data_IF_696440140418
#
_entry.id   IF_696440140418
#
_cell.length_a   1.000
_cell.length_b   1.000
_cell.length_c   1.000
_cell.angle_alpha   90.00
_cell.angle_beta   90.00
_cell.angle_gamma   90.00
#
_symmetry.space_group_name_H-M   'P 1'
#
loop_
_entity.id
_entity.type
_entity.pdbx_description
1 polymer ?
#
# COMPACT_ATOMS: atom_id res chain seq x y z
N UNK A 1 -55.61 -23.64 33.10
CA UNK A 1 -55.26 -22.40 33.98
C UNK A 1 -54.11 -22.61 34.32
N UNK A 2 -52.93 -21.18 34.07
CA UNK A 2 -51.19 -20.96 33.73
C UNK A 2 -50.59 -21.80 32.96
N UNK A 3 -49.54 -21.21 32.26
CA UNK A 3 -49.26 -19.63 32.13
C UNK A 3 -47.97 -19.84 32.48
N UNK A 4 -47.02 -19.49 32.08
CA UNK A 4 -45.53 -19.15 32.09
C UNK A 4 -44.79 -18.71 31.28
N UNK A 5 -44.58 -17.38 30.80
CA UNK A 5 -44.11 -16.54 30.21
C UNK A 5 -42.46 -16.64 29.99
N UNK A 6 -42.11 -16.51 28.83
CA UNK A 6 -41.01 -16.60 28.57
C UNK A 6 -40.47 -15.27 27.72
N UNK A 7 -39.73 -14.36 28.57
CA UNK A 7 -39.36 -13.84 28.04
C UNK A 7 -38.79 -12.97 26.92
N UNK A 8 -39.17 -12.44 26.21
CA UNK A 8 -38.54 -12.11 24.74
C UNK A 8 -37.65 -11.19 25.17
N UNK A 9 -36.09 -11.13 25.14
CA UNK A 9 -35.25 -10.17 25.47
C UNK A 9 -34.73 -9.48 24.16
N UNK A 10 -34.97 -8.33 23.89
CA UNK A 10 -35.07 -7.60 22.88
C UNK A 10 -33.55 -6.92 22.18
N UNK A 11 -33.71 -7.05 21.20
CA UNK A 11 -32.17 -6.14 20.13
C UNK A 11 -31.07 -5.55 20.79
N UNK A 12 -30.21 -6.02 19.73
CA UNK A 12 -29.18 -5.33 19.51
C UNK A 12 -28.51 -5.50 18.12
N UNK A 13 -29.33 -5.19 16.86
CA UNK A 13 -28.75 -5.13 15.32
C UNK A 13 -28.59 -3.70 15.17
N UNK A 14 -27.00 -2.85 15.00
CA UNK A 14 -26.62 -1.35 14.71
C UNK A 14 -26.97 -1.90 13.01
N UNK A 15 -28.10 -1.30 12.76
CA UNK A 15 -28.61 -0.34 11.63
C UNK A 15 -28.23 0.68 11.59
N UNK A 16 -27.45 1.17 10.99
CA UNK A 16 -27.18 2.58 10.63
C UNK A 16 -27.94 3.35 9.67
N UNK A 17 -28.75 4.35 9.94
CA UNK A 17 -30.03 5.02 9.12
C UNK A 17 -28.74 6.64 8.55
N UNK A 18 -28.85 7.00 7.66
CA UNK A 18 -28.22 8.10 6.89
C UNK A 18 -29.26 9.47 7.23
N UNK A 19 -28.05 10.27 7.86
CA UNK A 19 -28.88 11.40 8.44
C UNK A 19 -28.25 12.57 7.91
N UNK A 20 -28.99 13.50 7.22
CA UNK A 20 -28.79 14.61 6.45
C UNK A 20 -27.95 15.81 7.14
N UNK A 21 -27.28 17.02 6.30
CA UNK A 21 -26.16 17.61 6.27
C UNK A 21 -27.17 18.83 6.97
N UNK A 22 -26.49 19.31 7.96
CA UNK A 22 -26.99 20.70 8.29
C UNK A 22 -25.71 22.02 8.74
N UNK A 23 -26.03 22.75 7.58
CA UNK A 23 -24.51 23.55 8.03
C UNK A 23 -24.67 24.53 9.36
N UNK A 24 -23.55 25.33 9.39
CA UNK A 24 -23.42 26.10 10.74
C UNK A 24 -21.99 26.28 11.05
N UNK A 25 -21.22 26.90 11.46
CA UNK A 25 -20.93 28.11 11.39
C UNK A 25 -19.68 28.87 10.97
N UNK A 26 -19.39 29.77 10.90
CA UNK A 26 -17.74 30.14 10.91
C UNK A 26 -17.40 31.32 11.76
N UNK A 27 -16.34 31.22 12.22
CA UNK A 27 -15.32 32.76 13.43
C UNK A 27 -15.17 32.21 14.53
N UNK A 28 -14.27 33.21 15.00
CA UNK A 28 -13.13 33.70 14.42
C UNK A 28 -11.45 33.18 15.15
N UNK A 29 -10.26 33.89 14.78
CA UNK A 29 -8.74 33.11 15.46
C UNK A 29 -8.19 34.45 15.70
N UNK A 30 -8.00 34.00 17.36
CA UNK A 30 -7.57 34.63 18.02
C UNK A 30 -6.16 35.01 17.99
N UNK A 31 -5.96 36.79 17.97
CA UNK A 31 -4.46 37.07 17.94
C UNK A 31 -3.98 37.31 19.06
N UNK A 32 -2.60 36.74 19.44
CA UNK A 32 -2.56 37.42 20.74
C UNK A 32 -1.09 37.95 20.26
N UNK A 33 -0.85 39.06 20.50
CA UNK A 33 -0.32 40.40 20.63
C UNK A 33 0.67 40.34 22.05
N UNK A 34 1.85 40.92 21.83
CA UNK A 34 2.63 41.03 22.96
C UNK A 34 2.60 42.30 23.54
N UNK A 35 3.05 42.32 24.79
CA UNK A 35 2.92 43.33 25.70
C UNK A 35 3.99 44.38 25.85
N UNK A 36 3.81 45.74 25.15
CA UNK A 36 4.60 46.41 26.02
C UNK A 36 5.13 46.73 27.00
N UNK A 37 6.74 47.42 27.04
CA UNK A 37 7.34 47.58 28.64
C UNK A 37 8.64 48.21 28.21
N UNK A 38 7.87 49.74 28.88
CA UNK A 38 8.45 50.87 28.51
C UNK A 38 9.77 51.01 29.43
N UNK A 39 10.99 51.73 28.69
CA UNK A 39 11.71 53.10 29.17
C UNK A 39 12.94 52.90 29.22
N UNK A 40 14.12 53.16 29.15
CA UNK A 40 14.95 54.34 29.19
C UNK A 40 15.61 54.85 27.65
N UNK A 41 15.96 56.24 27.84
CA UNK A 41 16.55 56.88 26.51
C UNK A 41 17.89 57.52 27.80
N UNK A 42 18.66 57.10 27.38
CA UNK A 42 20.36 58.47 27.70
C UNK A 42 21.26 58.15 26.29
N UNK A 43 22.20 58.73 25.72
CA UNK A 43 21.96 59.65 24.87
C UNK A 43 22.87 60.05 24.22
N UNK A 44 22.38 61.05 22.54
CA UNK A 44 22.75 61.25 21.80
C UNK A 44 24.65 61.76 21.89
N UNK A 45 25.24 61.25 21.51
CA UNK A 45 26.53 62.21 21.00
C UNK A 45 26.90 62.13 19.43
N UNK A 46 26.82 62.79 18.43
CA UNK A 46 27.08 62.35 17.47
C UNK A 46 29.16 63.02 17.52
N UNK A 47 29.81 61.98 17.10
CA UNK A 47 31.10 61.90 16.77
C UNK A 47 31.82 61.70 15.20
N UNK A 48 31.54 62.40 14.23
CA UNK A 48 32.54 62.85 13.20
C UNK A 48 33.23 61.94 12.55
N UNK A 49 32.85 61.39 11.41
CA UNK A 49 33.95 60.87 10.33
C UNK A 49 35.35 60.99 10.70
N UNK A 50 36.03 60.70 11.15
CA UNK A 50 37.35 60.48 11.17
C UNK A 50 37.87 59.27 11.59
N UNK A 51 39.17 58.77 10.87
CA UNK A 51 40.08 57.18 11.39
C UNK A 51 39.70 55.62 11.07
N UNK A 52 39.75 55.98 9.98
CA UNK A 52 40.16 54.81 9.38
C UNK A 52 41.60 54.33 9.63
N UNK A 53 41.49 53.81 11.31
CA UNK A 53 43.10 53.16 11.36
C UNK A 53 43.18 51.87 11.74
N UNK A 54 43.32 51.00 11.14
CA UNK A 54 43.69 49.48 11.83
C UNK A 54 43.40 48.92 12.95
N UNK A 55 42.62 48.22 13.50
CA UNK A 55 42.36 47.12 14.41
C UNK A 55 42.24 45.67 13.47
N UNK A 56 43.59 45.15 13.24
CA UNK A 56 43.75 43.89 13.06
C UNK A 56 43.38 43.35 14.42
N UNK A 57 41.93 43.20 15.18
CA UNK A 57 41.95 42.08 15.91
C UNK A 57 42.15 40.66 14.96
N UNK A 58 43.58 40.39 15.71
CA UNK A 58 43.77 38.72 15.43
C UNK A 58 42.58 37.85 16.52
N UNK A 59 41.74 37.26 15.70
CA UNK A 59 40.54 36.74 16.24
C UNK A 59 41.39 35.47 16.51
N UNK A 60 41.62 35.26 18.01
CA UNK A 60 42.15 33.49 18.12
C UNK A 60 41.62 32.44 17.27
N UNK A 61 41.90 31.53 16.67
CA UNK A 61 41.53 30.81 15.86
C UNK A 61 40.49 29.80 16.66
N UNK A 62 39.55 29.36 16.01
CA UNK A 62 38.20 29.00 16.79
C UNK A 62 37.30 27.88 15.39
N UNK A 63 36.96 26.70 16.61
CA UNK A 63 36.34 25.52 15.39
C UNK A 63 37.58 25.17 14.71
N UNK A 64 36.93 24.66 13.52
CA UNK A 64 37.57 23.54 12.62
C UNK A 64 38.96 24.53 12.39
N UNK A 65 39.28 25.76 12.47
CA UNK A 65 40.97 26.01 11.91
C UNK A 65 41.59 26.25 12.93
N UNK A 66 41.18 25.40 14.33
CA UNK A 66 41.95 24.99 15.05
C UNK A 66 42.23 23.56 15.05
N UNK A 67 42.12 22.41 13.92
CA UNK A 67 42.11 21.22 13.67
C UNK A 67 43.51 21.26 13.24
N UNK A 68 44.30 20.26 13.61
CA UNK A 68 45.84 19.73 13.16
C UNK A 68 45.60 19.94 11.57
N UNK A 69 46.65 20.87 10.69
CA UNK A 69 46.75 21.11 9.13
C UNK A 69 46.48 19.54 8.42
N UNK A 70 47.53 19.11 8.88
CA UNK A 70 47.59 17.68 8.10
C UNK A 70 46.18 16.68 8.21
N UNK A 71 45.61 16.70 9.16
CA UNK A 71 44.62 15.55 9.71
C UNK A 71 43.37 16.13 8.57
N UNK A 72 43.07 17.62 9.32
CA UNK A 72 41.73 18.44 8.33
C UNK A 72 42.03 18.60 7.27
N UNK A 73 43.70 17.92 6.28
CA UNK A 73 43.82 17.81 4.61
C UNK A 73 43.14 16.33 4.36
N UNK A 74 43.69 15.11 4.90
CA UNK A 74 43.13 13.99 5.21
C UNK A 74 41.78 13.49 5.25
N UNK A 75 41.46 14.33 6.64
CA UNK A 75 39.71 14.02 6.45
C UNK A 75 38.61 15.00 5.14
N UNK A 76 39.15 16.38 4.90
CA UNK A 76 38.62 16.41 3.21
C UNK A 76 38.80 15.79 1.92
N UNK A 77 40.05 15.28 1.85
CA UNK A 77 40.21 14.42 0.90
C UNK A 77 39.53 13.37 0.93
N UNK A 78 39.08 12.22 2.27
CA UNK A 78 38.28 11.22 2.94
C UNK A 78 36.62 11.73 1.96
N UNK A 79 36.45 13.02 2.89
CA UNK A 79 35.05 13.93 2.60
C UNK A 79 34.60 13.88 1.34
N UNK A 80 35.56 14.72 0.11
CA UNK A 80 35.15 14.92 -1.27
C UNK A 80 35.24 13.22 -1.74
N UNK A 81 36.21 12.26 -1.84
CA UNK A 81 36.37 10.87 -2.19
C UNK A 81 34.89 10.33 -2.26
N UNK A 82 34.15 10.54 -1.05
CA UNK A 82 32.58 10.15 -0.12
C UNK A 82 31.59 10.54 -1.20
N UNK A 83 31.98 12.00 -1.50
CA UNK A 83 31.01 12.98 -2.00
C UNK A 83 30.76 11.96 -3.69
N UNK A 84 32.13 11.70 -4.15
CA UNK A 84 31.89 11.36 -5.64
C UNK A 84 31.33 10.25 -5.29
N UNK A 85 31.72 9.15 -4.82
CA UNK A 85 30.94 7.72 -4.69
C UNK A 85 29.79 8.07 -4.35
N UNK A 86 28.82 8.94 -3.43
CA UNK A 86 27.80 9.49 -3.46
C UNK A 86 26.74 10.32 -4.81
N UNK A 87 27.54 10.65 -5.44
CA UNK A 87 27.65 11.49 -6.74
C UNK A 87 27.45 10.37 -8.13
N UNK A 88 28.38 9.47 -7.69
CA UNK A 88 28.33 8.06 -8.78
C UNK A 88 27.56 7.16 -8.47
N UNK A 89 26.71 7.07 -7.09
CA UNK A 89 25.50 5.97 -6.74
C UNK A 89 24.40 6.45 -6.95
N UNK A 90 23.61 5.65 -8.60
CA UNK A 90 22.23 6.12 -8.63
C UNK A 90 20.76 6.14 -7.52
N UNK A 91 20.61 7.28 -7.35
CA UNK A 91 19.29 7.18 -6.76
C UNK A 91 19.64 6.95 -5.16
N UNK A 92 20.71 7.14 -4.70
CA UNK A 92 20.53 6.99 -3.01
C UNK A 92 20.45 8.60 -2.34
N UNK A 93 20.27 9.75 -3.10
CA UNK A 93 20.06 10.98 -2.30
C UNK A 93 18.32 11.46 -2.30
N UNK A 94 17.91 10.57 -3.69
CA UNK A 94 16.72 10.75 -3.93
C UNK A 94 15.62 9.71 -3.21
N UNK A 95 16.08 8.75 -2.22
CA UNK A 95 15.69 7.42 -1.60
C UNK A 95 15.22 7.97 -0.31
N UNK A 96 15.58 8.74 0.05
CA UNK A 96 15.38 9.64 1.36
C UNK A 96 14.69 10.82 0.98
N UNK A 97 15.19 11.78 0.26
CA UNK A 97 14.43 13.07 -0.47
C UNK A 97 12.75 12.45 -0.97
N UNK A 98 12.50 11.62 -1.53
CA UNK A 98 11.56 11.09 -1.71
C UNK A 98 9.92 10.50 -0.99
N UNK A 99 9.07 11.62 -1.15
CA UNK A 99 7.51 11.42 -0.04
C UNK A 99 7.06 10.02 -0.51
N UNK A 100 7.45 9.63 0.84
CA UNK A 100 6.73 8.05 1.37
C UNK A 100 6.09 8.28 2.70
N UNK A 101 4.92 7.55 2.71
CA UNK A 101 3.78 7.40 4.19
C UNK A 101 4.76 6.78 5.02
N UNK A 102 4.39 7.65 6.37
CA UNK A 102 4.89 7.16 7.52
C UNK A 102 4.79 5.61 7.44
N UNK A 103 3.61 5.04 7.45
CA UNK A 103 3.75 3.39 7.45
C UNK A 103 4.60 2.62 6.87
N UNK A 104 5.23 3.48 5.39
CA UNK A 104 6.12 2.66 4.75
C UNK A 104 7.55 2.88 5.38
N UNK A 105 8.29 4.44 6.13
CA UNK A 105 8.93 4.57 6.94
C UNK A 105 9.40 3.81 7.91
N UNK A 106 8.04 3.25 8.61
CA UNK A 106 8.19 2.42 9.64
C UNK A 106 8.31 1.36 9.83
N UNK A 107 7.83 0.49 8.59
CA UNK A 107 8.29 -0.46 8.14
C UNK A 107 9.48 -0.40 7.22
N UNK A 108 9.85 -0.10 6.94
CA UNK A 108 11.58 0.10 6.56
C UNK A 108 12.49 0.20 7.63
N UNK A 109 11.93 0.81 8.47
CA UNK A 109 13.38 0.57 9.85
C UNK A 109 12.98 -0.04 10.59
N UNK A 110 11.70 -0.95 11.05
CA UNK A 110 11.41 -1.92 11.19
C UNK A 110 12.46 -3.28 10.58
N UNK A 111 12.11 -2.83 9.49
CA UNK A 111 12.68 -4.45 8.82
C UNK A 111 14.28 -4.24 8.70
N UNK A 112 14.82 -2.83 8.54
CA UNK A 112 16.37 -2.91 8.09
C UNK A 112 16.81 -3.03 9.40
N UNK A 113 16.12 -2.61 10.68
CA UNK A 113 16.93 -2.42 12.66
C UNK A 113 18.19 -3.33 12.72
N UNK A 114 18.04 -4.64 12.67
CA UNK A 114 18.60 -5.92 12.81
C UNK A 114 19.77 -5.92 11.38
N UNK A 115 19.39 -5.34 10.32
CA UNK A 115 20.61 -5.36 9.21
C UNK A 115 21.71 -4.66 9.17
N UNK A 116 21.22 -2.93 9.20
CA UNK A 116 22.10 -2.27 8.86
C UNK A 116 22.81 -1.73 10.61
N UNK A 117 24.01 -1.81 10.46
CA UNK A 117 24.88 -1.44 11.09
C UNK A 117 26.08 -0.89 10.67
N UNK A 118 26.19 0.47 10.45
CA UNK A 118 27.26 1.26 9.78
C UNK A 118 28.70 1.25 10.43
N UNK A 119 28.82 0.63 11.74
CA UNK A 119 29.54 0.76 12.74
C UNK A 119 30.63 -0.97 12.64
N UNK A 120 29.35 -1.80 12.09
CA UNK A 120 30.09 -3.02 12.51
C UNK A 120 30.81 -3.28 10.85
N UNK A 121 31.61 -4.23 10.96
CA UNK A 121 32.36 -4.69 9.45
C UNK A 121 31.64 -5.26 8.33
N UNK A 122 31.69 -4.52 7.16
CA UNK A 122 30.25 -4.97 6.41
C UNK A 122 28.87 -4.16 6.45
N UNK A 123 28.97 -3.17 7.57
CA UNK A 123 27.64 -2.58 7.81
C UNK A 123 26.42 -3.60 8.53
N UNK A 124 26.76 -4.62 8.99
CA UNK A 124 26.24 -5.74 8.98
C UNK A 124 25.83 -6.47 8.38
N UNK A 125 24.55 -7.54 8.37
CA UNK A 125 24.21 -8.33 7.94
C UNK A 125 23.40 -8.31 6.86
N UNK A 126 22.93 -6.88 6.45
CA UNK A 126 22.21 -6.59 5.02
C UNK A 126 21.44 -7.26 4.90
N UNK A 127 21.40 -8.11 3.02
CA UNK A 127 20.77 -9.13 2.82
C UNK A 127 21.09 -10.50 3.05
N UNK A 128 21.62 -10.79 3.80
CA UNK A 128 21.78 -11.90 4.44
C UNK A 128 20.44 -12.18 4.72
N UNK A 129 20.79 -13.50 4.62
CA UNK A 129 19.28 -14.87 4.95
C UNK A 129 18.19 -14.26 4.45
N UNK A 130 17.91 -13.29 3.07
CA UNK A 130 16.59 -12.92 2.61
C UNK A 130 16.24 -13.91 1.51
N UNK A 131 15.29 -14.19 1.74
CA UNK A 131 14.59 -15.19 0.55
C UNK A 131 14.27 -14.24 -0.39
N UNK A 132 13.55 -15.30 -1.98
CA UNK A 132 13.00 -14.67 -2.89
C UNK A 132 11.64 -14.09 -2.28
N UNK A 133 11.17 -14.54 -1.72
CA UNK A 133 9.93 -13.71 -0.85
C UNK A 133 9.49 -12.57 -0.92
N UNK A 134 11.35 -12.44 0.64
CA UNK A 134 11.15 -10.87 0.62
C UNK A 134 12.05 -10.10 0.29
N UNK A 135 12.69 -10.41 -0.63
CA UNK A 135 13.66 -9.65 -1.55
C UNK A 135 13.37 -8.23 -2.19
N UNK A 136 12.37 -8.27 -2.72
CA UNK A 136 12.11 -6.52 -2.58
C UNK A 136 12.27 -5.65 -1.60
N UNK A 137 11.20 -6.27 -0.72
CA UNK A 137 10.56 -5.28 0.49
C UNK A 137 11.95 -4.59 1.34
N UNK A 138 12.75 -6.25 1.60
CA UNK A 138 13.83 -5.70 2.73
C UNK A 138 15.24 -5.51 1.68
N UNK A 139 15.35 -5.71 0.82
CA UNK A 139 16.05 -4.82 -0.56
C UNK A 139 16.20 -2.92 -0.35
N UNK A 140 14.67 -3.18 -0.36
CA UNK A 140 13.40 -1.52 -0.35
C UNK A 140 14.69 -0.67 1.27
N UNK A 141 13.73 -1.51 1.86
CA UNK A 141 13.70 -1.36 3.11
C UNK A 141 15.51 -0.55 3.43
N UNK A 142 16.66 -1.63 2.98
CA UNK A 142 18.06 -1.85 3.85
C UNK A 142 18.85 -0.72 3.10
N UNK A 143 18.38 -0.23 1.62
CA UNK A 143 18.49 0.42 1.08
C UNK A 143 18.22 1.91 1.43
N UNK A 144 17.24 1.68 1.68
CA UNK A 144 15.99 3.10 2.50
C UNK A 144 17.22 3.79 3.58
N UNK A 145 17.65 2.51 4.84
CA UNK A 145 18.47 3.10 5.84
C UNK A 145 19.96 2.97 5.67
N UNK A 146 20.30 2.79 4.96
CA UNK A 146 21.65 3.08 4.35
C UNK A 146 21.92 4.09 3.59
N UNK A 147 20.94 4.50 3.10
CA UNK A 147 20.75 5.83 2.37
C UNK A 147 20.49 7.46 3.80
N UNK A 148 19.96 6.80 4.23
CA UNK A 148 19.69 7.93 5.76
C UNK A 148 20.47 8.04 6.64
N UNK A 149 21.70 6.70 6.91
CA UNK A 149 22.84 6.62 7.68
C UNK A 149 23.60 7.73 6.56
N UNK A 150 23.83 7.47 5.47
CA UNK A 150 24.59 8.46 4.82
C UNK A 150 24.76 9.76 5.08
N UNK A 151 23.06 10.27 4.52
CA UNK A 151 22.53 11.43 5.17
C UNK A 151 22.46 11.97 6.22
N UNK A 152 22.52 11.38 7.11
CA UNK A 152 23.20 11.63 8.72
C UNK A 152 24.31 11.93 9.04
N UNK A 153 24.97 11.07 9.03
CA UNK A 153 26.28 11.12 9.16
C UNK A 153 26.98 12.13 8.66
N UNK A 154 27.29 12.46 7.18
CA UNK A 154 27.15 13.90 6.35
C UNK A 154 26.82 15.29 7.50
N UNK A 155 25.78 15.29 7.31
CA UNK A 155 25.55 16.01 8.16
C UNK A 155 26.11 16.25 9.74
N UNK A 156 26.40 14.99 10.42
CA UNK A 156 27.10 14.85 11.44
C UNK A 156 28.77 15.84 11.25
N UNK A 157 29.37 15.46 10.20
CA UNK A 157 30.58 15.30 9.41
C UNK A 157 30.61 16.88 9.11
N UNK A 158 29.53 17.45 8.95
CA UNK A 158 29.49 19.11 8.20
C UNK A 158 29.33 20.04 9.62
N UNK A 159 28.80 19.45 10.45
CA UNK A 159 28.42 20.36 11.59
C UNK A 159 29.12 20.32 13.43
N UNK A 160 30.14 19.16 13.16
CA UNK A 160 30.80 18.90 14.59
C UNK A 160 31.72 19.46 14.71
N UNK A 161 32.79 20.49 15.61
CA UNK A 161 33.79 20.95 16.06
C UNK A 161 34.61 20.19 16.37
N UNK A 162 34.61 18.57 16.87
CA UNK A 162 35.22 17.52 16.99
C UNK A 162 35.90 16.70 15.84
N UNK A 163 36.91 16.86 16.18
CA UNK A 163 37.86 16.40 14.66
C UNK A 163 37.78 14.50 15.12
N UNK A 164 37.58 14.54 16.15
CA UNK A 164 37.61 12.68 16.26
C UNK A 164 36.04 12.14 16.17
N UNK A 165 35.35 12.92 16.56
CA UNK A 165 33.74 13.02 15.69
C UNK A 165 33.63 13.06 14.14
N UNK A 166 34.24 13.95 13.65
CA UNK A 166 34.08 14.35 11.98
C UNK A 166 35.04 13.40 11.21
N UNK A 167 36.17 12.62 11.77
CA UNK A 167 36.63 11.59 11.35
C UNK A 167 35.68 10.53 11.37
N UNK A 168 34.99 9.72 12.51
CA UNK A 168 34.55 8.68 12.42
C UNK A 168 33.24 9.03 12.00
N UNK A 169 32.22 9.94 12.25
CA UNK A 169 30.97 10.28 10.95
C UNK A 169 31.53 10.06 9.37
N UNK A 170 32.41 11.00 9.38
CA UNK A 170 32.85 10.50 7.66
C UNK A 170 33.43 8.94 7.32
N UNK A 171 33.85 8.19 8.41
CA UNK A 171 34.18 6.61 8.09
C UNK A 171 32.51 6.20 8.05
N UNK A 172 31.57 6.30 9.03
CA UNK A 172 30.20 5.96 9.16
C UNK A 172 29.25 6.58 7.42
N UNK A 173 29.67 7.65 7.04
CA UNK A 173 29.16 7.93 5.99
C UNK A 173 29.52 7.26 4.53
N UNK A 174 30.81 6.78 4.63
CA UNK A 174 31.42 6.28 3.36
C UNK A 174 31.07 4.56 4.15
N UNK A 175 31.18 3.85 4.60
CA UNK A 175 30.41 2.43 5.46
C UNK A 175 29.14 2.56 4.85
N UNK A 176 28.46 3.48 4.95
CA UNK A 176 27.33 3.21 4.51
C UNK A 176 26.66 3.32 3.28
N UNK A 177 27.35 4.04 2.16
CA UNK A 177 27.44 4.49 0.74
C UNK A 177 28.25 2.94 -0.02
N UNK A 178 29.01 2.59 0.61
CA UNK A 178 29.84 1.36 0.23
C UNK A 178 28.71 0.31 0.29
N UNK A 179 28.28 0.03 1.19
CA UNK A 179 26.93 -1.02 1.45
C UNK A 179 26.01 -0.53 1.03
N UNK A 180 25.83 0.51 0.28
CA UNK A 180 24.35 0.92 -0.22
C UNK A 180 24.76 0.23 -1.94
N UNK A 181 25.89 0.55 -2.34
CA UNK A 181 26.45 0.16 -3.51
C UNK A 181 26.32 -1.07 -3.48
N UNK A 182 26.92 -2.39 -2.63
CA UNK A 182 27.24 -3.76 -2.65
C UNK A 182 25.38 -4.03 -2.68
N UNK A 183 24.39 -3.81 -1.97
CA UNK A 183 23.10 -4.29 -1.57
C UNK A 183 22.22 -3.94 -3.30
N UNK A 184 22.66 -2.95 -3.65
CA UNK A 184 22.55 -2.24 -4.80
C UNK A 184 22.81 -3.43 -5.93
N UNK A 185 23.94 -3.77 -6.27
CA UNK A 185 24.02 -4.75 -7.13
C UNK A 185 24.08 -6.34 -7.31
N UNK A 186 23.57 -6.07 -5.80
CA UNK A 186 23.21 -7.90 -5.65
C UNK A 186 21.76 -8.01 -6.68
N UNK A 187 21.77 -9.36 -6.83
CA UNK A 187 20.50 -10.23 -7.24
C UNK A 187 19.52 -10.67 -6.45
N UNK A 188 18.67 -10.96 -6.86
CA UNK A 188 17.31 -11.61 -6.53
C UNK A 188 17.36 -12.95 -6.70
N UNK A 189 17.74 -14.08 -5.20
CA UNK A 189 17.73 -15.22 -5.30
C UNK A 189 16.76 -16.16 -6.13
N UNK A 190 17.11 -17.00 -6.63
CA UNK A 190 15.94 -17.72 -7.24
C UNK A 190 15.01 -18.29 -6.16
N UNK A 191 13.62 -18.73 -6.25
CA UNK A 191 12.88 -19.33 -5.26
C UNK A 191 12.95 -20.68 -5.42
N UNK A 192 13.24 -21.38 -4.36
CA UNK A 192 13.10 -23.05 -4.22
C UNK A 192 12.16 -23.95 -4.93
N UNK A 193 11.22 -23.26 -4.68
CA UNK A 193 9.68 -23.65 -5.72
C UNK A 193 8.88 -22.53 -6.24
N UNK A 194 8.09 -22.63 -7.32
CA UNK A 194 7.21 -21.52 -7.57
C UNK A 194 6.11 -21.93 -6.96
N UNK A 195 5.72 -20.13 -6.41
CA UNK A 195 4.18 -20.61 -5.64
C UNK A 195 3.20 -20.33 -6.40
N UNK A 196 2.45 -21.98 -5.87
CA UNK A 196 1.01 -21.97 -6.78
C UNK A 196 0.18 -20.60 -5.79
N UNK A 197 -0.36 -20.18 -7.46
CA UNK A 197 -1.48 -19.33 -7.49
C UNK A 197 -2.59 -19.40 -6.84
N UNK A 198 -3.47 -18.59 -6.32
CA UNK A 198 -4.62 -18.75 -5.24
C UNK A 198 -5.67 -19.15 -6.54
N UNK A 199 -4.97 -18.90 -8.07
CA UNK A 199 -5.74 -19.56 -9.05
C UNK A 199 -6.16 -21.12 -9.32
N UNK A 200 -4.53 -21.31 -8.72
CA UNK A 200 -4.43 -22.84 -8.75
C UNK A 200 -4.68 -23.39 -7.54
N UNK A 201 -4.92 -23.08 -6.38
CA UNK A 201 -5.41 -23.61 -5.01
C UNK A 201 -6.69 -23.67 -4.99
N UNK A 202 -7.77 -23.09 -5.32
CA UNK A 202 -9.21 -23.20 -5.15
C UNK A 202 -8.99 -24.48 -5.39
N UNK A 203 -10.19 -25.05 -4.11
CA UNK A 203 -10.50 -26.46 -4.27
C UNK A 203 -11.70 -26.61 -5.20
N UNK A 204 -11.97 -27.78 -5.74
CA UNK A 204 -12.95 -28.31 -6.63
C UNK A 204 -14.33 -28.37 -6.45
N UNK A 205 -14.47 -29.09 -4.63
CA UNK A 205 -15.05 -28.73 -4.01
C UNK A 205 -16.38 -27.75 -4.03
N UNK A 206 -17.91 -27.74 -3.57
CA UNK A 206 -18.49 -26.71 -3.31
C UNK A 206 -18.24 -26.23 -1.86
N UNK A 207 -16.87 -25.78 -1.86
CA UNK A 207 -16.21 -24.94 -0.14
C UNK A 207 -17.08 -23.67 0.32
N UNK A 208 -17.85 -23.47 -0.98
CA UNK A 208 -18.50 -21.72 -0.57
C UNK A 208 -19.41 -22.49 1.01
N UNK A 209 -20.44 -23.16 0.56
CA UNK A 209 -21.41 -23.39 1.20
C UNK A 209 -20.71 -24.17 2.88
N UNK A 210 -19.75 -25.17 2.60
CA UNK A 210 -18.90 -25.40 3.98
C UNK A 210 -18.58 -24.11 4.53
N UNK A 211 -18.00 -23.21 3.70
CA UNK A 211 -17.53 -21.93 4.57
C UNK A 211 -18.61 -20.87 5.22
N UNK A 212 -20.11 -21.14 4.89
CA UNK A 212 -21.20 -20.57 4.80
C UNK A 212 -21.79 -21.31 6.33
N UNK A 213 -21.93 -22.41 6.00
CA UNK A 213 -22.52 -23.34 7.28
C UNK A 213 -21.17 -23.29 8.75
N UNK A 214 -20.25 -23.32 8.59
CA UNK A 214 -19.10 -23.02 9.57
C UNK A 214 -18.97 -21.85 9.95
N UNK A 215 -19.85 -20.68 9.56
CA UNK A 215 -19.99 -19.30 9.87
C UNK A 215 -20.32 -18.95 11.06
N UNK A 216 -20.14 -18.29 12.16
CA UNK A 216 -21.35 -17.72 12.92
C UNK A 216 -22.40 -16.87 12.27
N UNK A 217 -23.34 -16.70 13.20
CA UNK A 217 -24.94 -15.64 12.97
C UNK A 217 -24.47 -14.47 12.76
N UNK A 218 -22.89 -13.94 13.72
CA UNK A 218 -22.23 -12.71 13.56
C UNK A 218 -21.45 -12.35 11.83
N UNK A 219 -20.79 -13.52 11.60
CA UNK A 219 -20.44 -13.93 10.28
C UNK A 219 -20.95 -13.67 8.56
N UNK A 220 -22.39 -14.94 8.91
CA UNK A 220 -23.07 -15.09 7.75
C UNK A 220 -23.28 -14.02 6.68
N UNK A 221 -24.12 -13.37 7.73
CA UNK A 221 -23.83 -12.30 6.48
C UNK A 221 -23.01 -11.52 5.72
N UNK A 222 -21.78 -11.58 6.22
CA UNK A 222 -20.27 -11.01 5.43
C UNK A 222 -19.88 -12.08 4.13
N UNK A 223 -20.18 -13.39 4.74
CA UNK A 223 -19.73 -14.38 4.22
C UNK A 223 -21.00 -15.01 2.70
N UNK A 224 -21.55 -14.57 3.25
CA UNK A 224 -22.78 -14.78 1.91
C UNK A 224 -22.88 -13.78 0.75
N UNK A 225 -22.64 -12.48 1.25
CA UNK A 225 -22.25 -11.33 0.39
C UNK A 225 -21.05 -11.41 -0.45
N UNK A 226 -19.85 -11.98 0.58
CA UNK A 226 -18.26 -12.42 -0.50
C UNK A 226 -18.71 -13.92 -1.40
N UNK A 227 -20.02 -14.60 -1.14
CA UNK A 227 -20.36 -15.36 -1.59
C UNK A 227 -20.67 -15.17 -3.06
N UNK A 228 -21.64 -14.74 -3.26
CA UNK A 228 -22.50 -14.00 -3.88
C UNK A 228 -21.70 -13.45 -5.23
N UNK A 229 -20.62 -12.07 -4.36
CA UNK A 229 -20.34 -11.45 -5.57
C UNK A 229 -18.58 -11.26 -5.84
N UNK A 230 -18.22 -11.88 -4.99
CA UNK A 230 -16.93 -11.70 -4.92
C UNK A 230 -15.73 -10.36 -4.46
N UNK A 231 -16.47 -9.66 -3.37
CA UNK A 231 -16.44 -8.75 -2.88
C UNK A 231 -15.06 -8.89 -1.93
N UNK A 232 -14.29 -7.70 -1.55
CA UNK A 232 -13.06 -7.39 -0.81
C UNK A 232 -13.78 -7.69 0.52
N UNK A 233 -12.81 -7.72 1.38
CA UNK A 233 -13.20 -6.97 2.55
C UNK A 233 -13.16 -5.68 3.50
N UNK A 234 -12.60 -5.32 2.34
CA UNK A 234 -12.40 -3.75 2.50
C UNK A 234 -13.42 -3.23 2.19
N UNK A 235 -14.41 -3.60 1.20
CA UNK A 235 -15.00 -3.05 0.59
C UNK A 235 -16.27 -3.66 1.52
N UNK A 236 -16.45 -4.70 1.85
CA UNK A 236 -17.48 -4.72 3.21
C UNK A 236 -17.33 -4.28 4.18
N UNK A 237 -16.02 -3.66 4.20
CA UNK A 237 -16.06 -2.58 5.78
C UNK A 237 -16.70 -1.42 5.30
N UNK A 238 -16.68 -0.76 4.07
CA UNK A 238 -17.14 -0.02 3.54
C UNK A 238 -18.75 0.48 3.52
N UNK A 239 -19.65 -0.64 3.55
CA UNK A 239 -20.54 -1.13 4.01
C UNK A 239 -21.16 -1.66 2.41
N UNK A 240 -21.81 -2.97 2.63
CA UNK A 240 -22.34 -3.22 1.12
C UNK A 240 -24.04 -3.48 1.35
N UNK A 241 -24.91 -2.88 0.63
CA UNK A 241 -26.15 -2.71 0.40
C UNK A 241 -26.81 -3.84 -0.41
N UNK A 242 -27.35 -4.60 0.38
CA UNK A 242 -28.40 -5.34 -0.79
C UNK A 242 -30.13 -5.01 -0.75
N UNK A 243 -30.72 -5.11 -2.13
CA UNK A 243 -32.22 -4.67 -2.32
C UNK A 243 -32.81 -5.95 -3.29
N UNK A 244 -33.65 -5.86 -2.76
CA UNK A 244 -35.03 -6.44 -3.57
C UNK A 244 -35.02 -5.71 -4.96
N UNK A 245 -34.88 -6.27 -6.23
CA UNK A 245 -35.28 -5.44 -7.49
C UNK A 245 -35.89 -5.95 -8.09
N UNK A 246 -36.93 -6.44 -8.84
CA UNK A 246 -37.80 -7.06 -9.24
C UNK A 246 -37.96 -8.70 -9.31
N UNK A 247 -37.18 -9.16 -9.87
CA UNK A 247 -36.92 -10.85 -10.42
C UNK A 247 -34.95 -11.14 -9.49
N UNK A 248 -34.50 -10.63 -9.20
CA UNK A 248 -33.19 -10.52 -8.38
C UNK A 248 -32.97 -9.69 -7.34
N UNK A 249 -31.60 -10.31 -6.94
CA UNK A 249 -31.04 -9.54 -5.46
C UNK A 249 -30.25 -8.91 -6.33
N UNK A 250 -30.37 -7.03 -6.02
CA UNK A 250 -29.07 -6.48 -6.54
C UNK A 250 -28.28 -5.47 -5.27
N UNK A 251 -26.61 -6.16 -5.50
CA UNK A 251 -26.24 -6.09 -4.57
C UNK A 251 -25.23 -4.64 -4.69
N UNK A 252 -25.12 -3.68 -3.75
CA UNK A 252 -24.29 -2.16 -4.40
C UNK A 252 -23.09 -2.20 -3.20
N UNK A 253 -22.27 -2.22 -3.85
CA UNK A 253 -20.70 -2.14 -3.39
C UNK A 253 -20.03 -0.94 -3.46
N UNK A 254 -19.55 -0.35 -2.46
CA UNK A 254 -18.81 0.70 -3.03
C UNK A 254 -17.26 0.25 -3.12
N UNK A 255 -16.67 0.63 -4.11
CA UNK A 255 -15.30 0.44 -4.25
C UNK A 255 -14.16 0.77 -2.82
N UNK A 256 -13.51 0.09 -2.72
CA UNK A 256 -12.01 0.10 -1.65
C UNK A 256 -10.53 0.73 -2.35
N UNK A 257 -10.46 0.47 -3.21
CA UNK A 257 -9.16 0.78 -3.71
C UNK A 257 -9.47 1.73 -5.08
N UNK A 258 -9.91 2.95 -5.52
CA UNK A 258 -10.27 3.75 -5.92
C UNK A 258 -9.63 5.30 -5.98
N UNK A 259 -8.70 5.22 -7.20
CA UNK A 259 -7.95 6.55 -7.83
C UNK A 259 -8.39 6.88 -8.71
N UNK A 260 -7.47 8.06 -9.57
CA UNK A 260 -8.00 8.57 -10.63
C UNK A 260 -8.32 7.69 -11.91
N UNK A 261 -7.05 6.63 -11.76
CA UNK A 261 -6.53 5.67 -13.25
C UNK A 261 -7.22 4.35 -12.54
N UNK A 262 -7.59 4.34 -11.78
CA UNK A 262 -7.80 2.73 -11.09
C UNK A 262 -9.27 2.51 -9.81
N UNK A 263 -9.64 1.21 -10.11
CA UNK A 263 -11.02 1.01 -9.69
C UNK A 263 -12.26 1.27 -10.21
N UNK A 264 -12.87 0.91 -9.74
CA UNK A 264 -14.65 1.06 -9.66
C UNK A 264 -15.23 1.65 -8.14
N UNK A 265 -15.70 2.97 -8.25
CA UNK A 265 -16.33 3.83 -7.24
C UNK A 265 -17.20 3.07 -6.59
N UNK A 266 -18.61 2.81 -7.36
CA UNK A 266 -19.61 1.76 -7.02
C UNK A 266 -20.11 0.61 -8.31
N UNK A 267 -19.92 -0.16 -7.82
CA UNK A 267 -20.87 -1.56 -8.48
C UNK A 267 -22.07 -2.32 -8.31
N UNK A 268 -22.78 -2.60 -9.07
CA UNK A 268 -24.36 -3.08 -8.82
C UNK A 268 -23.87 -4.56 -9.39
N UNK A 269 -24.43 -5.28 -8.47
CA UNK A 269 -24.39 -6.85 -8.89
C UNK A 269 -25.69 -7.88 -8.78
N UNK A 270 -26.22 -8.05 -9.83
CA UNK A 270 -27.47 -8.90 -10.11
C UNK A 270 -27.24 -10.35 -9.62
N UNK A 271 -27.80 -10.99 -8.72
CA UNK A 271 -27.86 -12.17 -8.29
C UNK A 271 -28.77 -12.88 -8.38
N UNK A 272 -28.75 -13.94 -8.77
CA UNK A 272 -30.47 -14.95 -9.11
C UNK A 272 -30.59 -15.11 -7.80
N UNK A 273 -31.90 -14.79 -7.21
CA UNK A 273 -32.67 -15.54 -6.13
C UNK A 273 -32.31 -16.80 -6.18
N UNK A 274 -32.81 -17.58 -7.34
CA UNK A 274 -32.84 -19.13 -7.23
C UNK A 274 -31.60 -19.86 -7.18
N UNK A 275 -30.02 -19.45 -7.25
CA UNK A 275 -28.60 -19.74 -6.76
C UNK A 275 -28.88 -20.16 -5.21
N UNK A 276 -28.07 -21.11 -5.38
CA UNK A 276 -27.90 -21.30 -3.73
C UNK A 276 -27.67 -20.04 -2.37
N UNK A 277 -26.35 -18.89 -2.83
CA UNK A 277 -26.25 -18.22 -2.11
C UNK A 277 -27.62 -16.94 -2.27
N UNK A 278 -28.06 -17.11 -3.26
CA UNK A 278 -29.32 -16.53 -3.56
C UNK A 278 -30.68 -16.39 -2.41
N UNK A 279 -30.98 -17.99 -2.40
CA UNK A 279 -31.94 -18.11 -1.83
C UNK A 279 -31.70 -18.45 0.09
N UNK A 280 -30.11 -17.96 0.38
CA UNK A 280 -29.39 -17.85 2.02
C UNK A 280 -29.92 -16.14 2.02
N UNK A 281 -29.81 -15.66 0.84
CA UNK A 281 -29.78 -13.72 1.35
C UNK A 281 -30.91 -13.47 1.35
N UNK A 282 -32.24 -14.41 0.40
CA UNK A 282 -33.32 -14.05 0.33
C UNK A 282 -33.98 -14.30 1.82
N UNK A 283 -33.45 -15.31 2.58
CA UNK A 283 -34.13 -15.66 3.98
C UNK A 283 -33.29 -15.29 4.89
N UNK A 284 -31.95 -14.24 4.56
CA UNK A 284 -31.83 -13.62 5.48
C UNK A 284 -32.64 -12.60 5.57
N UNK A 285 -32.82 -12.23 4.46
CA UNK A 285 -33.66 -10.56 4.50
C UNK A 285 -35.13 -10.61 4.72
N UNK A 286 -35.68 -11.83 4.83
CA UNK A 286 -36.65 -12.52 5.27
C UNK A 286 -38.00 -11.27 4.39
N UNK A 287 -39.07 -10.49 5.04
CA UNK A 287 -39.59 -9.63 4.46
C UNK A 287 -38.87 -8.24 3.75
N UNK A 288 -37.75 -7.83 4.49
CA UNK A 288 -37.21 -6.75 4.25
C UNK A 288 -36.96 -6.51 2.82
N UNK A 289 -37.21 -5.03 2.33
CA UNK A 289 -37.08 -4.82 1.33
C UNK A 289 -35.21 -5.03 0.73
N UNK A 290 -34.54 -4.47 1.88
CA UNK A 290 -33.04 -4.51 1.91
C UNK A 290 -32.44 -4.67 2.80
N UNK A 291 -31.17 -4.86 3.57
CA UNK A 291 -30.22 -4.74 4.21
C UNK A 291 -29.05 -3.87 3.81
N UNK A 292 -28.20 -3.25 4.68
CA UNK A 292 -27.34 -3.13 4.78
C UNK A 292 -25.87 -4.18 6.00
N UNK A 293 -24.56 -4.66 5.00
CA UNK A 293 -23.87 -5.58 5.76
C UNK A 293 -22.61 -4.42 5.51
N UNK A 294 -22.31 -4.16 6.72
CA UNK A 294 -20.82 -4.29 7.08
C UNK A 294 -19.86 -4.54 8.50
N UNK A 295 -18.68 -4.88 8.10
CA UNK A 295 -18.14 -5.46 8.80
C UNK A 295 -16.35 -5.14 8.81
N UNK A 296 -15.49 -4.97 9.55
CA UNK A 296 -14.32 -4.66 9.62
C UNK A 296 -13.57 -5.60 8.69
N UNK A 297 -12.51 -5.29 8.17
CA UNK A 297 -11.59 -5.95 7.23
C UNK A 297 -11.18 -6.77 7.72
N UNK A 298 -9.91 -6.59 9.15
CA UNK A 298 -9.46 -6.86 9.93
C UNK A 298 -10.30 -8.08 10.67
N UNK A 299 -11.73 -7.73 10.99
CA UNK A 299 -12.34 -9.10 11.62
C UNK A 299 -12.35 -10.18 10.63
N UNK A 300 -13.13 -9.82 9.62
CA UNK A 300 -13.11 -10.89 8.52
C UNK A 300 -12.09 -11.50 8.25
N UNK A 301 -10.81 -10.92 8.05
CA UNK A 301 -9.89 -11.70 8.20
C UNK A 301 -9.29 -13.10 9.82
N UNK A 302 -9.61 -12.49 11.13
CA UNK A 302 -10.01 -12.99 11.72
C UNK A 302 -10.98 -14.29 11.76
N UNK A 303 -12.39 -13.67 11.24
CA UNK A 303 -13.33 -14.44 10.85
C UNK A 303 -13.16 -15.98 10.18
N UNK A 304 -12.11 -15.55 8.98
CA UNK A 304 -11.47 -16.93 8.30
C UNK A 304 -10.73 -17.69 8.73
N UNK A 305 -9.75 -16.91 9.84
CA UNK A 305 -9.43 -18.52 10.86
C UNK A 305 -10.16 -19.26 11.61
N UNK A 306 -11.05 -18.88 11.58
CA UNK A 306 -12.16 -19.36 12.59
C UNK A 306 -13.07 -20.70 11.85
N UNK A 307 -13.33 -19.93 11.17
CA UNK A 307 -14.09 -20.80 9.76
C UNK A 307 -13.30 -21.70 9.08
N UNK A 308 -12.22 -21.45 8.81
CA UNK A 308 -11.08 -22.68 8.56
C UNK A 308 -10.83 -23.88 9.79
N UNK A 309 -10.54 -23.14 11.17
CA UNK A 309 -10.70 -24.45 12.02
C UNK A 309 -11.90 -25.02 12.09
N UNK A 310 -13.22 -24.67 11.83
CA UNK A 310 -14.21 -25.61 12.20
C UNK A 310 -14.72 -26.23 11.25
N UNK A 311 -14.52 -25.90 9.63
CA UNK A 311 -14.53 -26.62 8.63
C UNK A 311 -13.37 -26.71 7.77
N UNK A 312 -12.39 -27.25 8.59
CA UNK A 312 -11.02 -28.24 7.60
C UNK A 312 -10.72 -27.52 6.51
N UNK A 313 -10.88 -26.60 5.96
CA UNK A 313 -10.82 -25.89 4.58
C UNK A 313 -9.33 -25.03 4.97
N UNK A 314 -8.15 -26.15 4.91
CA UNK A 314 -7.11 -25.34 4.89
C UNK A 314 -6.25 -23.82 4.11
N UNK A 315 -6.77 -23.45 3.13
CA UNK A 315 -6.44 -22.79 2.16
C UNK A 315 -7.22 -21.72 1.87
N UNK A 316 -8.56 -21.92 2.19
CA UNK A 316 -9.55 -20.45 1.91
C UNK A 316 -9.20 -19.38 2.42
N UNK A 317 -9.48 -18.37 2.30
CA UNK A 317 -9.80 -16.98 2.40
C UNK A 317 -10.73 -16.07 1.67
N UNK A 318 -11.11 -15.35 2.19
CA UNK A 318 -12.41 -13.62 2.28
C UNK A 318 -12.03 -14.21 0.44
N UNK A 319 -10.67 -13.82 0.24
CA UNK A 319 -10.47 -13.62 -1.44
C UNK A 319 -10.35 -15.02 -2.31
N UNK A 320 -10.90 -16.19 -1.62
CA UNK A 320 -10.83 -17.14 -2.50
C UNK A 320 -12.49 -17.02 -3.15
N UNK A 321 -13.37 -15.92 -2.19
CA UNK A 321 -14.57 -15.87 -2.85
C UNK A 321 -14.51 -15.75 -4.55
N UNK A 322 -14.03 -14.18 -4.07
CA UNK A 322 -13.46 -13.33 -5.41
C UNK A 322 -12.54 -14.10 -6.52
N UNK A 323 -12.11 -15.06 -6.21
CA UNK A 323 -11.10 -16.10 -7.19
C UNK A 323 -12.22 -16.72 -7.85
N UNK A 324 -13.33 -17.10 -6.64
CA UNK A 324 -14.11 -18.06 -7.68
C UNK A 324 -15.03 -17.68 -8.22
N UNK A 325 -15.79 -16.21 -8.06
CA UNK A 325 -16.77 -15.48 -8.52
C UNK A 325 -16.43 -15.22 -10.25
N UNK A 326 -15.09 -14.93 -10.17
CA UNK A 326 -14.38 -14.86 -11.62
C UNK A 326 -13.42 -15.87 -12.19
N UNK A 327 -13.99 -17.07 -11.62
CA UNK A 327 -13.59 -18.87 -12.05
C UNK A 327 -15.11 -18.99 -13.12
N UNK A 328 -16.09 -18.88 -12.10
CA UNK A 328 -17.36 -19.22 -12.59
C UNK A 328 -17.94 -18.27 -13.79
N UNK A 329 -17.73 -16.88 -13.79
CA UNK A 329 -18.35 -16.18 -14.81
C UNK A 329 -17.30 -16.59 -15.72
N UNK A 330 -15.71 -16.60 -15.71
CA UNK A 330 -15.18 -17.05 -17.22
C UNK A 330 -15.26 -18.76 -17.49
N UNK A 331 -15.76 -19.45 -16.48
CA UNK A 331 -16.13 -21.21 -16.97
C UNK A 331 -17.48 -21.05 -18.09
N UNK A 332 -18.39 -20.10 -17.89
CA UNK A 332 -19.31 -20.03 -18.52
C UNK A 332 -19.44 -19.25 -19.73
N UNK A 333 -17.98 -18.29 -19.67
CA UNK A 333 -17.80 -17.44 -21.20
C UNK A 333 -18.56 -16.35 -21.07
N UNK A 334 -18.46 -15.61 -19.94
CA UNK A 334 -18.88 -14.07 -19.53
C UNK A 334 -18.15 -13.12 -20.50
N UNK A 335 -18.75 -12.02 -21.03
CA UNK A 335 -18.03 -10.95 -21.20
C UNK A 335 -16.96 -10.17 -20.43
N UNK A 336 -15.44 -10.23 -20.75
CA UNK A 336 -14.06 -9.92 -20.20
C UNK A 336 -14.70 -8.38 -19.30
N UNK A 337 -15.58 -7.52 -20.20
CA UNK A 337 -16.27 -5.93 -19.30
C UNK A 337 -17.04 -6.39 -18.72
N UNK A 338 -18.12 -7.33 -18.12
CA UNK A 338 -18.85 -7.36 -17.39
C UNK A 338 -18.04 -8.21 -16.15
N UNK A 339 -17.41 -9.25 -16.30
CA UNK A 339 -16.09 -9.66 -15.36
C UNK A 339 -15.36 -8.51 -14.67
N UNK A 340 -15.20 -8.00 -15.64
CA UNK A 340 -14.09 -6.01 -14.40
C UNK A 340 -15.18 -5.76 -14.09
N UNK A 341 -16.61 -5.43 -14.62
CA UNK A 341 -17.36 -4.60 -13.72
C UNK A 341 -17.77 -5.45 -12.25
N UNK A 342 -18.09 -6.51 -12.38
CA UNK A 342 -18.00 -7.51 -11.26
C UNK A 342 -16.85 -7.02 -10.57
N UNK A 343 -16.09 -7.55 -10.78
CA UNK A 343 -14.61 -7.44 -9.78
C UNK A 343 -14.40 -5.83 -9.10
N UNK A 344 -14.94 -4.70 -9.97
CA UNK A 344 -14.53 -3.35 -9.77
C UNK A 344 -13.51 -3.27 -10.20
N UNK A 345 -13.16 -3.88 -11.58
CA UNK A 345 -11.78 -3.74 -11.85
C UNK A 345 -12.29 -1.92 -13.20
N UNK A 346 -11.15 -1.45 -13.07
CA UNK A 346 -10.98 0.10 -14.30
C UNK A 346 -10.37 -0.20 -15.67
N UNK A 347 -10.50 -2.13 -15.54
CA UNK A 347 -9.97 -2.39 -17.47
C UNK A 347 -9.91 -3.94 -17.37
N UNK A 348 -9.71 -4.81 -18.33
CA UNK A 348 -10.26 -6.29 -18.40
C UNK A 348 -8.75 -6.77 -18.20
N UNK A 349 -7.66 -6.09 -18.50
CA UNK A 349 -6.47 -6.48 -18.23
C UNK A 349 -6.01 -6.95 -16.90
N UNK A 350 -6.68 -6.42 -15.46
CA UNK A 350 -5.98 -6.67 -14.23
C UNK A 350 -7.09 -8.00 -13.94
N UNK A 351 -7.93 -8.29 -14.84
CA UNK A 351 -8.94 -9.50 -14.17
C UNK A 351 -7.92 -10.92 -14.57
N UNK A 352 -6.81 -10.79 -15.73
CA UNK A 352 -6.17 -12.22 -15.70
C UNK A 352 -5.48 -12.72 -14.68
N UNK A 353 -5.03 -12.05 -13.34
CA UNK A 353 -5.10 -12.39 -11.99
C UNK A 353 -5.97 -13.14 -11.31
N UNK A 354 -7.42 -13.31 -11.69
CA UNK A 354 -8.26 -13.59 -10.62
C UNK A 354 -8.89 -15.06 -11.51
N UNK A 355 -9.21 -15.71 -10.79
CA UNK A 355 -10.23 -17.32 -11.23
C UNK A 355 -9.76 -17.97 -12.48
N UNK A 356 -9.75 -19.32 -12.53
CA UNK A 356 -9.27 -20.17 -13.71
C UNK A 356 -10.76 -20.57 -14.14
N UNK A 357 -10.87 -21.29 -15.44
CA UNK A 357 -12.13 -21.12 -15.87
C UNK A 357 -12.40 -22.69 -15.82
N UNK A 358 -11.84 -23.44 -15.72
CA UNK A 358 -11.19 -24.42 -15.42
C UNK A 358 -11.42 -24.87 -13.72
N UNK A 359 -12.00 -23.87 -13.17
CA UNK A 359 -12.12 -24.32 -11.64
C UNK A 359 -13.24 -23.34 -11.75
N UNK A 360 -14.08 -23.04 -12.68
CA UNK A 360 -15.77 -22.39 -12.70
C UNK A 360 -16.50 -23.23 -12.48
N UNK A 361 -17.95 -23.04 -11.25
CA UNK A 361 -18.96 -23.79 -11.71
C UNK A 361 -20.07 -22.98 -12.77
N UNK A 362 -20.61 -24.07 -13.51
CA UNK A 362 -21.69 -23.56 -14.48
C UNK A 362 -22.62 -22.78 -13.88
N UNK A 363 -22.81 -22.79 -12.70
CA UNK A 363 -23.96 -21.91 -12.43
C UNK A 363 -24.24 -21.40 -10.97
N UNK A 364 -22.72 -20.27 -11.75
CA UNK A 364 -22.16 -19.10 -10.53
C UNK A 364 -23.49 -18.13 -10.21
N UNK A 365 -24.04 -17.52 -8.88
CA UNK A 365 -24.61 -16.54 -8.60
C UNK A 365 -25.44 -15.38 -9.26
N UNK A 366 -24.17 -14.78 -10.00
CA UNK A 366 -24.17 -13.29 -10.62
C UNK A 366 -24.75 -13.73 -12.35
N UNK A 367 -25.65 -13.17 -11.95
CA UNK A 367 -25.97 -12.79 -13.72
C UNK A 367 -26.48 -11.51 -14.46
N UNK A 368 -25.49 -10.65 -13.77
CA UNK A 368 -25.75 -9.33 -14.34
C UNK A 368 -24.75 -8.31 -13.41
N UNK A 369 -24.00 -7.49 -13.88
CA UNK A 369 -23.07 -6.58 -13.16
C UNK A 369 -23.05 -5.31 -14.12
N UNK A 370 -22.96 -4.12 -13.41
CA UNK A 370 -22.59 -2.59 -14.06
C UNK A 370 -21.65 -1.79 -13.07
N UNK A 371 -20.70 -0.87 -13.61
CA UNK A 371 -20.00 -0.05 -12.57
C UNK A 371 -20.22 1.20 -13.10
N UNK A 372 -19.95 2.23 -12.38
CA UNK A 372 -19.82 3.53 -12.54
C UNK A 372 -18.85 4.03 -13.56
N UNK A 373 -17.85 3.27 -13.87
CA UNK A 373 -16.32 3.97 -14.69
C UNK A 373 -16.39 3.01 -16.09
N UNK A 374 -17.33 3.37 -17.26
CA UNK A 374 -16.66 2.36 -18.31
C UNK A 374 -15.28 1.89 -18.12
N UNK A 375 -15.00 0.20 -18.68
CA UNK A 375 -14.16 -1.03 -18.40
C UNK A 375 -13.24 -0.21 -19.83
N UNK A 376 -12.02 -0.11 -19.60
CA UNK A 376 -11.18 -0.24 -20.60
C UNK A 376 -10.75 -1.62 -21.17
N UNK A 377 -10.99 -1.61 -22.58
CA UNK A 377 -10.35 -2.82 -23.31
C UNK A 377 -8.94 -2.90 -23.26
N UNK A 378 -8.05 -3.55 -22.69
CA UNK A 378 -7.14 -3.81 -22.81
C UNK A 378 -6.47 -4.52 -24.28
N UNK A 379 -5.87 -4.57 -24.83
CA UNK A 379 -5.29 -5.16 -25.96
C UNK A 379 -5.33 -6.47 -25.51
N UNK A 380 -5.87 -7.77 -26.16
CA UNK A 380 -5.33 -9.56 -26.05
C UNK A 380 -3.73 -9.85 -26.07
N UNK A 381 -3.38 -9.71 -25.13
CA UNK A 381 -1.58 -10.17 -25.58
C UNK A 381 -1.85 -11.83 -26.49
N UNK A 382 -3.15 -12.30 -26.75
CA UNK A 382 -3.23 -12.87 -28.02
C UNK A 382 -3.55 -12.95 -29.20
N UNK A 383 -3.63 -11.74 -29.54
CA UNK A 383 -4.37 -10.93 -30.62
C UNK A 383 -3.00 -10.56 -31.09
N UNK A 384 -2.25 -11.58 -31.89
CA UNK A 384 -0.96 -10.87 -32.65
C UNK A 384 -2.42 -9.93 -34.30
N UNK A 385 -2.12 -8.81 -34.41
CA UNK A 385 -2.38 -7.76 -35.27
C UNK A 385 -1.88 -8.99 -36.71
N UNK A 386 -3.87 -8.83 -37.22
CA UNK A 386 -3.33 -8.92 -38.85
C UNK A 386 -2.74 -8.20 -39.39
N UNK A 387 -1.54 -8.83 -40.36
CA UNK A 387 -0.95 -8.13 -41.20
C UNK A 387 -1.02 -6.93 -41.49
N UNK A 388 0.01 -6.07 -41.25
CA UNK A 388 0.48 -4.86 -41.87
C UNK A 388 0.49 -5.01 -42.83
N UNK A 389 -0.46 -4.55 -44.00
CA UNK A 389 -0.22 -4.04 -45.44
C UNK A 389 -0.43 -2.44 -45.26
N UNK A 390 0.67 -1.57 -45.80
CA UNK A 390 0.60 -0.56 -45.27
C UNK A 390 1.57 0.23 -44.50
N UNK A 391 2.94 0.14 -44.72
CA UNK A 391 3.30 1.50 -44.21
C UNK A 391 4.87 0.85 -45.39
N UNK A 392 4.82 1.89 -46.09
CA UNK A 392 5.59 2.18 -47.15
C UNK A 392 6.88 2.74 -46.41
N UNK A 393 8.00 1.80 -47.16
CA UNK A 393 9.41 2.29 -47.18
C UNK A 393 9.64 3.78 -46.30
N UNK A 394 10.87 3.33 -45.90
CA UNK A 394 11.52 4.79 -45.29
C UNK A 394 12.99 3.43 -44.86
N UNK A 395 14.65 3.96 -45.86
CA UNK A 395 15.53 3.17 -46.17
C UNK A 395 16.59 3.56 -44.97
N UNK A 396 16.80 2.48 -44.59
CA UNK A 396 18.78 2.40 -44.07
C UNK A 396 19.35 3.09 -43.43
N UNK A 397 19.04 2.70 -42.17
CA UNK A 397 20.53 2.38 -41.06
C UNK A 397 20.99 1.56 -40.67
N UNK A 398 22.19 0.96 -40.95
CA UNK A 398 22.93 -0.36 -40.36
C UNK A 398 23.50 -0.18 -38.99
N UNK A 399 23.57 -1.58 -38.33
CA UNK A 399 23.85 -1.64 -37.30
C UNK A 399 25.23 -1.11 -36.44
N UNK A 400 25.31 -0.74 -35.58
CA UNK A 400 26.80 -0.78 -34.90
C UNK A 400 27.73 -1.58 -34.73
N UNK A 401 28.60 -1.63 -35.64
CA UNK A 401 29.94 -2.55 -35.23
C UNK A 401 30.97 -1.23 -34.66
N UNK A 402 31.66 -1.17 -33.07
CA UNK A 402 32.23 -1.07 -32.41
C UNK A 402 31.96 -1.55 -30.91
#
# INVERSE_FOLDING_TARGET
MGGDNVAVGGDNYIITHPQQAGEKGVCPARLIRPADGCRTKRGANEMTAGDRESRETEGKPYGRALWPPETKAKLFAFVKETTAVVKATTGILERVGSVKSDATIALYRRLARSRVQVTAKGAGRLMDGVTAQSWHTTRAAVLYQLADECRRWRGVTDRTLDLAEAVDAAKRARHAVLAYRQVLAMTRPEPEKPRRSKRSTLPRMRWQRVAFDAATKGQRAAVAVMWATGCRPAEIERGVTIRRDGDALVIEIPGAKVTAGKGQPIRRIAVDPASEVGRIIAMMLGNRQGARVQRKAKRIAADFVDIRRRSGLGAISAYSFRHQSASDMKGRGDDPVKIAEALGHASTRTQSRYGSPSKGHKGGPIIGAEATREVRIGRDPAAAPATSEGLTSMPGRRPWEV
#
